data_IF_454806695464
#
_entry.id   IF_454806695464
#
_cell.length_a   1.000
_cell.length_b   1.000
_cell.length_c   1.000
_cell.angle_alpha   90.00
_cell.angle_beta   90.00
_cell.angle_gamma   90.00
#
_symmetry.space_group_name_H-M   'P 1'
#
loop_
_entity.id
_entity.type
_entity.pdbx_description
1 polymer ?
#
# COMPACT_ATOMS: atom_id res chain seq x y z
N UNK A 1 6.49 -22.95 -0.91
CA UNK A 1 6.11 -20.99 -1.39
C UNK A 1 5.96 -20.34 -0.25
N UNK A 2 6.96 -19.77 0.27
CA UNK A 2 7.56 -18.61 1.40
C UNK A 2 7.00 -17.28 0.60
N UNK A 3 7.17 -16.79 -0.45
CA UNK A 3 7.82 -15.99 -1.23
C UNK A 3 6.41 -14.94 -1.03
N UNK A 4 5.04 -15.11 -0.99
CA UNK A 4 4.33 -14.09 -1.44
C UNK A 4 4.31 -13.35 0.57
N UNK A 5 4.38 -14.04 1.69
CA UNK A 5 4.23 -13.47 2.83
C UNK A 5 5.49 -12.37 3.12
N UNK A 6 6.63 -13.30 2.38
CA UNK A 6 7.82 -11.79 2.19
C UNK A 6 7.58 -10.78 1.57
N UNK A 7 7.56 -10.77 0.37
CA UNK A 7 6.48 -9.77 -0.90
C UNK A 7 5.77 -8.96 -0.11
N UNK A 8 5.07 -9.22 0.84
CA UNK A 8 3.55 -8.61 0.97
C UNK A 8 4.06 -7.43 2.53
N UNK A 9 5.33 -7.91 3.18
CA UNK A 9 5.88 -7.25 4.12
C UNK A 9 6.85 -6.25 3.76
N UNK A 10 7.28 -6.70 2.56
CA UNK A 10 8.25 -5.73 2.28
C UNK A 10 7.48 -4.22 1.13
N UNK A 11 6.24 -5.03 0.47
CA UNK A 11 5.62 -3.39 0.38
C UNK A 11 4.76 -3.02 1.37
N UNK A 12 4.45 -3.16 2.63
CA UNK A 12 4.02 -2.92 3.25
C UNK A 12 5.14 -2.04 4.01
N UNK A 13 6.26 -2.14 4.15
CA UNK A 13 7.18 -0.97 5.09
C UNK A 13 7.71 -0.02 4.03
N UNK A 14 7.51 -0.28 2.42
CA UNK A 14 7.76 0.73 1.83
C UNK A 14 6.50 1.96 1.78
N UNK A 15 5.06 1.29 1.75
CA UNK A 15 3.92 2.04 1.83
C UNK A 15 4.31 2.97 3.51
N UNK A 16 4.66 2.51 4.26
CA UNK A 16 4.66 3.38 5.64
C UNK A 16 5.54 4.31 5.23
N UNK A 17 6.94 4.06 5.43
CA UNK A 17 8.00 4.64 4.82
C UNK A 17 7.49 5.89 4.07
N UNK A 18 6.85 5.74 2.86
CA UNK A 18 5.96 6.65 1.91
C UNK A 18 5.31 7.63 2.72
N UNK A 19 4.44 6.90 3.42
CA UNK A 19 3.40 8.50 4.55
C UNK A 19 3.71 8.62 5.86
N UNK A 20 5.14 8.67 5.63
CA UNK A 20 6.02 8.94 6.75
C UNK A 20 6.31 10.55 5.77
N UNK A 21 7.09 9.92 4.82
CA UNK A 21 7.51 11.29 4.03
C UNK A 21 6.58 11.99 3.51
N UNK A 22 5.32 11.86 3.05
CA UNK A 22 3.91 12.03 1.68
C UNK A 22 2.42 11.61 3.02
N UNK A 23 2.25 12.20 3.96
CA UNK A 23 1.49 12.51 4.63
C UNK A 23 -0.10 12.76 4.05
N UNK A 24 -0.93 11.96 3.96
CA UNK A 24 -2.56 11.94 3.20
C UNK A 24 -2.36 11.38 1.46
N UNK A 25 -1.12 10.86 1.65
CA UNK A 25 -1.24 10.08 0.17
C UNK A 25 -2.81 9.53 -0.15
N UNK A 26 -2.65 10.14 -1.34
CA UNK A 26 -4.24 8.87 -2.04
C UNK A 26 -3.72 7.57 -2.40
N UNK A 27 -4.59 6.48 -2.34
CA UNK A 27 -4.53 5.34 -3.07
C UNK A 27 -3.73 5.37 -4.16
N UNK A 28 -4.26 6.27 -5.28
CA UNK A 28 -3.71 6.38 -6.51
C UNK A 28 -2.39 6.99 -6.34
N UNK A 29 -1.78 7.92 -5.62
CA UNK A 29 -0.30 8.43 -5.59
C UNK A 29 0.24 6.59 -4.97
N UNK A 30 -0.34 6.11 -4.08
CA UNK A 30 0.57 4.98 -3.25
C UNK A 30 1.07 3.91 -4.72
N UNK A 31 -0.23 4.12 -4.82
CA UNK A 31 0.19 3.22 -6.27
C UNK A 31 0.65 3.09 -7.54
N UNK A 32 1.07 4.84 -8.17
CA UNK A 32 1.73 5.07 -9.32
C UNK A 32 3.27 4.73 -8.54
N UNK A 33 3.92 5.00 -7.15
CA UNK A 33 4.79 4.78 -6.79
C UNK A 33 5.44 3.20 -6.22
N UNK A 34 4.78 2.88 -6.26
CA UNK A 34 4.35 0.80 -6.23
C UNK A 34 4.74 0.23 -7.41
N UNK A 35 3.87 0.92 -8.49
CA UNK A 35 3.18 -0.38 -9.93
C UNK A 35 4.69 -0.66 -10.59
N UNK A 36 5.68 0.19 -10.59
CA UNK A 36 6.65 -0.18 -11.47
C UNK A 36 7.53 -1.56 -10.52
N UNK A 37 7.40 -1.85 -9.09
CA UNK A 37 8.14 -2.31 -8.20
C UNK A 37 7.01 -3.43 -8.10
N UNK A 38 6.13 -3.87 -8.21
CA UNK A 38 5.14 -4.80 -8.19
C UNK A 38 5.31 -5.97 -9.27
N UNK A 39 5.04 -6.97 -9.11
CA UNK A 39 5.18 -8.46 -10.02
C UNK A 39 4.46 -7.87 -11.61
N UNK A 40 5.92 -8.02 -12.05
CA UNK A 40 4.79 -7.97 -13.47
C UNK A 40 4.36 -8.75 -14.43
N UNK A 41 4.09 -10.18 -13.93
CA UNK A 41 2.77 -10.82 -13.67
C UNK A 41 1.60 -10.73 -13.63
N UNK A 42 1.07 -9.51 -12.42
CA UNK A 42 -0.27 -8.97 -12.33
C UNK A 42 -0.01 -7.86 -13.28
N UNK A 43 -1.52 -7.69 -14.15
CA UNK A 43 -2.48 -6.64 -14.32
C UNK A 43 -2.26 -5.52 -13.32
N UNK A 44 -2.91 -4.00 -14.48
CA UNK A 44 -2.98 -3.17 -13.60
C UNK A 44 -3.95 -3.07 -12.78
N UNK A 45 -5.07 -4.25 -12.96
CA UNK A 45 -6.29 -4.62 -11.94
C UNK A 45 -5.70 -5.10 -10.71
N UNK A 46 -5.02 -6.40 -11.12
CA UNK A 46 -4.75 -7.10 -9.92
C UNK A 46 -3.79 -6.36 -9.10
N UNK A 47 -2.59 -5.49 -9.98
CA UNK A 47 -2.18 -4.36 -8.80
C UNK A 47 -2.47 -3.76 -8.05
N UNK A 48 -4.11 -2.82 -8.15
CA UNK A 48 -4.53 -1.92 -7.80
C UNK A 48 -5.05 -2.55 -6.57
N UNK A 49 -5.77 -3.70 -6.84
CA UNK A 49 -6.12 -4.98 -5.48
C UNK A 49 -5.13 -5.31 -4.61
N UNK A 50 -4.31 -5.60 -4.82
CA UNK A 50 -3.10 -6.02 -4.35
C UNK A 50 -3.06 -4.50 -3.03
N UNK A 51 -2.82 -3.49 -3.84
CA UNK A 51 -2.44 -2.08 -3.00
C UNK A 51 -3.50 -1.93 -1.97
N UNK A 52 -5.01 -2.14 -2.27
CA UNK A 52 -6.16 -2.00 -1.48
C UNK A 52 -5.68 -3.24 -0.48
N UNK A 53 -5.40 -4.53 -0.62
CA UNK A 53 -5.23 -5.41 0.51
C UNK A 53 -4.13 -4.99 1.19
N UNK A 54 -2.81 -4.17 0.76
CA UNK A 54 -2.19 -4.05 1.75
C UNK A 54 -2.20 -2.38 2.31
N UNK A 55 -2.47 -1.65 2.03
CA UNK A 55 -3.47 -0.61 2.70
C UNK A 55 -4.14 -1.11 3.94
N UNK A 56 -5.67 -2.31 3.85
CA UNK A 56 -6.77 -2.53 4.77
C UNK A 56 -5.76 -3.41 6.02
N UNK A 57 -4.72 -4.36 5.45
CA UNK A 57 -4.02 -5.13 6.00
C UNK A 57 -3.16 -4.23 6.78
N UNK A 58 -2.77 -3.17 6.85
CA UNK A 58 -1.79 -2.05 7.64
C UNK A 58 -3.03 -1.34 8.62
N UNK A 59 -4.15 -0.80 8.07
CA UNK A 59 -5.09 -0.26 8.93
C UNK A 59 -5.37 -0.96 9.55
N UNK A 60 -5.73 -2.17 9.89
CA UNK A 60 -6.46 -3.49 10.45
C UNK A 60 -5.28 -3.75 11.42
N UNK A 61 -3.95 -3.61 11.28
CA UNK A 61 -2.41 -3.40 12.25
C UNK A 61 -2.42 -2.61 12.96
N UNK A 62 -3.19 -1.00 12.32
CA UNK A 62 -3.33 -0.06 13.68
C UNK A 62 -1.76 0.77 13.21
N UNK A 63 -1.24 0.46 11.76
CA UNK A 63 0.09 1.18 11.34
C UNK A 63 -0.19 2.52 10.51
N UNK A 64 -1.74 2.33 9.95
CA UNK A 64 -2.18 3.45 8.96
C UNK A 64 -3.39 4.12 9.45
N UNK A 65 -4.14 5.15 8.95
CA UNK A 65 -5.14 5.44 9.54
C UNK A 65 -5.65 6.22 7.73
N UNK A 66 -6.89 5.72 7.55
CA UNK A 66 -7.57 6.40 6.39
C UNK A 66 -8.47 7.69 7.12
N UNK A 67 -8.03 8.63 6.78
CA UNK A 67 -8.34 9.85 6.43
C UNK A 67 -9.81 10.71 6.82
N UNK A 68 -10.42 9.29 5.69
CA UNK A 68 -12.39 9.89 5.95
C UNK A 68 -12.89 9.67 4.34
N UNK A 69 -13.97 10.11 3.67
CA UNK A 69 -14.36 10.07 2.70
C UNK A 69 -13.86 10.78 1.38
N UNK A 70 -12.78 10.17 0.88
CA UNK A 70 -11.76 10.60 -0.31
C UNK A 70 -10.70 11.47 0.14
N UNK A 71 -10.17 10.97 1.30
CA UNK A 71 -8.51 11.78 1.68
C UNK A 71 -7.90 10.56 1.93
N UNK A 72 -6.44 10.88 1.80
CA UNK A 72 -5.63 9.74 1.77
C UNK A 72 -5.32 9.13 2.79
N UNK A 73 -3.93 8.41 3.04
CA UNK A 73 -3.82 7.58 4.23
C UNK A 73 -2.90 8.38 5.06
N UNK A 74 -2.56 8.25 6.66
CA UNK A 74 -1.82 8.77 7.08
C UNK A 74 -0.90 7.71 8.20
N UNK A 75 0.07 7.65 8.48
CA UNK A 75 0.63 6.61 9.44
C UNK A 75 0.09 7.53 10.81
N UNK A 76 -0.04 5.74 11.62
CA UNK A 76 -0.42 6.31 13.05
C UNK A 76 0.66 6.35 14.00
#
# INVERSE_FOLDING_TARGET
MKDAGLNNDYYKAMIVTMLEKYPKSTKQEIFSLLEDKLPNVLDKQQKMKKVDNLLQSLSRSGKIKSTGRGSGWIKQ
#
